data_IF_199565613278
#
_entry.id   IF_199565613278
#
_cell.length_a   1.000
_cell.length_b   1.000
_cell.length_c   1.000
_cell.angle_alpha   90.00
_cell.angle_beta   90.00
_cell.angle_gamma   90.00
#
_symmetry.space_group_name_H-M   'P 1'
#
loop_
_entity.id
_entity.type
_entity.pdbx_description
1 polymer ?
#
# COMPACT_ATOMS: atom_id res chain seq x y z
N UNK A 1 12.44 -15.14 11.36
CA UNK A 1 13.94 -14.59 11.52
C UNK A 1 14.52 -15.59 10.62
N UNK A 2 14.95 -17.17 10.51
CA UNK A 2 15.73 -17.67 10.23
C UNK A 2 16.07 -17.48 8.42
N UNK A 3 15.09 -17.35 7.78
CA UNK A 3 14.76 -17.53 6.52
C UNK A 3 15.71 -15.81 5.68
N UNK A 4 15.36 -14.71 6.53
CA UNK A 4 16.00 -13.05 5.93
C UNK A 4 17.49 -13.28 6.59
N UNK A 5 18.05 -13.98 7.37
CA UNK A 5 19.07 -14.32 7.82
C UNK A 5 20.12 -14.67 6.81
N UNK A 6 19.66 -15.91 5.96
CA UNK A 6 20.31 -16.67 5.27
C UNK A 6 20.25 -16.05 3.47
N UNK A 7 19.35 -15.36 3.22
CA UNK A 7 19.01 -14.02 2.17
C UNK A 7 19.83 -13.32 2.45
N UNK A 8 20.26 -12.19 3.64
CA UNK A 8 20.76 -11.48 3.61
C UNK A 8 22.34 -11.56 3.62
N UNK A 9 22.98 -12.44 3.91
CA UNK A 9 24.14 -13.60 3.48
C UNK A 9 24.67 -14.02 2.27
N UNK A 10 23.40 -14.22 1.66
CA UNK A 10 23.42 -14.64 0.27
C UNK A 10 23.76 -13.40 -0.81
N UNK A 11 22.86 -12.38 -0.11
CA UNK A 11 22.98 -10.99 -1.13
C UNK A 11 24.40 -9.75 -1.15
N UNK A 12 24.93 -10.65 0.47
CA UNK A 12 26.09 -9.58 0.52
C UNK A 12 26.99 -10.12 0.44
N UNK A 13 27.16 -11.39 -0.19
CA UNK A 13 28.57 -12.25 -0.43
C UNK A 13 28.30 -12.13 -2.47
N UNK A 14 26.90 -12.00 -2.84
CA UNK A 14 26.55 -11.71 -4.29
C UNK A 14 27.26 -10.22 -4.59
N UNK A 15 26.68 -8.92 -3.41
CA UNK A 15 27.54 -7.58 -3.29
C UNK A 15 28.61 -7.55 -3.55
N UNK A 16 29.47 -8.69 -2.55
CA UNK A 16 30.95 -8.65 -2.56
C UNK A 16 31.91 -9.20 -3.80
N UNK A 17 31.18 -9.97 -4.44
CA UNK A 17 31.63 -10.19 -5.79
C UNK A 17 31.37 -9.19 -7.10
N UNK A 18 30.28 -8.71 -6.85
CA UNK A 18 29.68 -7.29 -7.71
C UNK A 18 30.82 -6.05 -7.83
N UNK A 19 31.35 -5.95 -6.48
CA UNK A 19 32.29 -5.17 -6.02
C UNK A 19 33.70 -5.05 -6.78
N UNK A 20 34.06 -6.29 -6.72
CA UNK A 20 35.15 -7.03 -7.24
C UNK A 20 35.42 -6.77 -9.11
N UNK A 21 33.97 -7.08 -9.62
CA UNK A 21 33.91 -7.59 -10.80
C UNK A 21 33.26 -6.07 -11.53
N UNK A 22 32.75 -4.82 -10.88
CA UNK A 22 32.24 -4.27 -11.67
C UNK A 22 32.61 -2.92 -11.01
N UNK A 23 32.79 -1.63 -12.04
CA UNK A 23 32.99 0.23 -11.16
C UNK A 23 32.00 0.46 -10.28
N UNK A 24 32.64 0.96 -9.43
CA UNK A 24 32.16 1.65 -8.19
C UNK A 24 30.65 2.22 -8.18
N UNK A 25 30.37 3.03 -9.90
CA UNK A 25 29.03 3.57 -9.80
C UNK A 25 28.19 2.65 -10.73
N UNK A 26 28.27 0.87 -10.90
CA UNK A 26 27.65 0.08 -11.68
C UNK A 26 26.29 0.30 -10.93
N UNK A 27 25.08 0.56 -12.22
CA UNK A 27 23.84 0.30 -11.48
C UNK A 27 23.43 -0.96 -11.01
N UNK A 28 23.95 -2.50 -11.50
CA UNK A 28 24.11 -3.81 -10.31
C UNK A 28 24.13 -3.65 -9.22
N UNK A 29 25.11 -2.72 -8.75
CA UNK A 29 25.35 -2.32 -7.24
C UNK A 29 24.59 -2.09 -6.87
N UNK A 30 24.21 -0.65 -7.20
CA UNK A 30 22.94 -0.30 -6.66
C UNK A 30 21.45 -1.03 -5.85
N UNK A 31 21.59 -2.01 -7.26
CA UNK A 31 20.25 -3.18 -7.07
C UNK A 31 20.79 -3.79 -5.94
N UNK A 32 21.69 -4.41 -6.23
CA UNK A 32 22.69 -5.35 -4.43
C UNK A 32 22.04 -4.40 -3.51
N UNK A 33 22.34 -3.13 -3.38
CA UNK A 33 21.94 -2.55 -2.05
C UNK A 33 20.15 -2.16 -1.69
N UNK A 34 19.37 -2.12 -2.68
CA UNK A 34 18.07 -1.92 -3.07
C UNK A 34 17.45 -3.21 -2.27
N UNK A 35 18.37 -3.95 -2.52
CA UNK A 35 17.59 -5.65 -1.94
C UNK A 35 18.02 -6.22 -0.34
N UNK A 36 19.31 -5.89 -0.18
CA UNK A 36 19.50 -5.84 1.06
C UNK A 36 19.13 -4.39 2.14
N UNK A 37 18.59 -3.36 1.86
CA UNK A 37 17.87 -2.82 2.66
C UNK A 37 16.19 -3.17 2.55
N UNK A 38 15.73 -3.81 1.65
CA UNK A 38 14.61 -4.56 1.70
C UNK A 38 14.81 -5.41 2.81
N UNK A 39 15.66 -6.42 2.92
CA UNK A 39 15.88 -7.31 4.09
C UNK A 39 16.40 -6.60 5.39
N UNK A 40 16.91 -5.51 5.51
CA UNK A 40 17.00 -4.71 6.75
C UNK A 40 15.35 -4.40 7.06
N UNK A 41 14.90 -3.99 6.61
CA UNK A 41 13.70 -3.03 6.30
C UNK A 41 12.42 -4.18 7.17
N UNK A 42 12.55 -5.20 6.27
CA UNK A 42 11.33 -6.13 6.89
C UNK A 42 12.31 -7.01 8.59
N UNK A 43 13.55 -6.79 8.69
CA UNK A 43 14.29 -7.35 10.04
C UNK A 43 14.19 -6.41 10.95
N UNK A 44 13.13 -5.20 10.47
CA UNK A 44 13.18 -4.29 11.51
C UNK A 44 14.43 -3.23 12.03
N UNK A 45 15.32 -3.29 10.91
CA UNK A 45 16.65 -2.55 11.19
C UNK A 45 16.94 -1.39 10.28
N UNK A 46 16.08 -0.11 10.61
CA UNK A 46 15.77 0.87 9.71
C UNK A 46 16.64 2.04 9.54
N UNK A 47 17.69 1.49 9.90
CA UNK A 47 18.75 2.48 10.31
C UNK A 47 19.88 1.96 9.10
N UNK A 48 19.89 0.49 9.25
CA UNK A 48 21.10 -0.40 8.02
C UNK A 48 20.04 -0.59 6.25
N UNK A 49 18.96 -0.31 6.85
CA UNK A 49 17.93 -0.19 5.51
C UNK A 49 18.37 1.29 4.66
N UNK A 50 17.94 2.44 5.78
CA UNK A 50 18.68 3.59 5.03
C UNK A 50 19.91 3.83 4.11
N UNK A 51 21.09 3.12 4.90
CA UNK A 51 21.95 3.25 4.79
C UNK A 51 22.34 2.65 3.11
N UNK A 52 21.83 1.61 3.17
CA UNK A 52 21.90 0.76 1.82
C UNK A 52 21.31 1.35 1.29
N UNK A 53 20.00 2.06 1.32
CA UNK A 53 19.10 3.03 0.26
C UNK A 53 19.63 4.00 -0.12
N UNK A 54 20.62 4.82 0.96
CA UNK A 54 21.16 6.10 0.49
C UNK A 54 22.43 5.37 -0.47
N UNK A 55 23.52 4.58 -0.28
CA UNK A 55 24.73 4.19 -1.08
C UNK A 55 23.63 3.62 -2.31
N UNK A 56 22.94 2.96 -2.41
CA UNK A 56 22.09 2.44 -3.51
C UNK A 56 21.63 3.94 -4.62
N UNK A 57 21.17 4.96 -3.94
CA UNK A 57 20.54 6.13 -4.34
C UNK A 57 21.99 7.08 -5.15
N UNK A 58 22.64 7.08 -4.21
CA UNK A 58 24.03 7.86 -4.76
C UNK A 58 24.83 6.99 -5.76
N UNK A 59 25.12 5.76 -6.25
CA UNK A 59 25.10 4.72 -7.44
C UNK A 59 24.11 5.23 -8.47
N UNK A 60 23.07 5.30 -8.18
CA UNK A 60 21.81 5.33 -9.01
C UNK A 60 22.14 7.35 -9.55
N UNK A 61 22.47 7.96 -8.85
CA UNK A 61 22.18 9.95 -9.34
C UNK A 61 23.80 9.32 -10.44
N UNK A 62 25.21 8.66 -9.78
CA UNK A 62 25.98 9.28 -10.81
C UNK A 62 25.90 8.42 -11.85
N UNK A 63 25.52 7.44 -11.98
CA UNK A 63 25.05 6.32 -13.29
C UNK A 63 24.09 6.80 -14.33
N UNK A 64 22.49 7.54 -13.60
CA UNK A 64 21.74 7.49 -14.88
C UNK A 64 21.04 8.94 -14.79
N UNK A 65 20.71 9.30 -15.67
CA UNK A 65 20.15 10.62 -16.01
C UNK A 65 19.32 11.00 -14.88
N UNK A 66 19.10 12.34 -14.60
CA UNK A 66 18.19 12.49 -13.40
C UNK A 66 16.66 12.21 -13.22
N UNK A 67 16.23 12.08 -14.79
CA UNK A 67 14.88 11.67 -14.43
C UNK A 67 14.64 9.95 -14.53
N UNK A 68 15.47 8.96 -14.61
CA UNK A 68 15.78 7.90 -14.76
C UNK A 68 14.72 7.44 -13.51
N UNK A 69 13.64 6.08 -14.07
CA UNK A 69 12.63 5.43 -13.05
C UNK A 69 13.06 4.88 -12.20
N UNK A 70 14.61 4.55 -12.07
CA UNK A 70 15.27 3.57 -10.98
C UNK A 70 15.49 4.66 -10.22
N UNK A 71 15.81 6.26 -10.31
CA UNK A 71 15.66 7.21 -9.36
C UNK A 71 14.42 7.66 -7.81
N UNK A 72 13.54 7.02 -8.88
CA UNK A 72 12.25 7.26 -8.20
C UNK A 72 11.70 5.65 -7.17
N UNK A 73 12.24 4.45 -8.00
CA UNK A 73 12.18 3.56 -7.23
C UNK A 73 13.34 3.27 -5.84
N UNK A 74 14.17 4.07 -5.98
CA UNK A 74 14.97 4.06 -4.81
C UNK A 74 14.60 5.13 -3.67
N UNK A 75 14.22 6.37 -4.26
CA UNK A 75 12.73 7.33 -3.37
C UNK A 75 11.73 6.63 -2.78
N UNK A 76 11.37 5.95 -3.26
CA UNK A 76 10.01 4.89 -3.10
C UNK A 76 10.31 3.90 -2.46
N UNK A 77 11.56 3.66 -1.68
CA UNK A 77 11.74 2.55 -1.26
C UNK A 77 12.32 3.44 0.37
N UNK A 78 13.36 4.58 0.13
CA UNK A 78 13.01 5.77 1.70
C UNK A 78 11.97 5.82 2.36
N UNK A 79 10.83 6.18 1.71
CA UNK A 79 9.93 6.56 2.05
C UNK A 79 9.40 5.93 2.65
N UNK A 80 9.47 4.01 2.30
CA UNK A 80 8.60 2.98 2.72
C UNK A 80 9.09 3.00 4.49
N UNK A 81 10.58 3.03 3.94
CA UNK A 81 11.25 2.72 5.86
C UNK A 81 11.04 3.94 6.42
N UNK A 82 10.88 5.36 6.19
CA UNK A 82 10.33 6.28 6.96
C UNK A 82 9.32 5.95 7.20
N UNK A 83 8.25 5.90 6.89
CA UNK A 83 6.92 5.12 6.89
C UNK A 83 6.82 4.65 8.01
N UNK A 84 7.77 3.03 8.02
CA UNK A 84 7.62 1.66 8.83
C UNK A 84 8.07 2.61 10.20
N UNK A 85 9.20 3.73 9.93
CA UNK A 85 9.79 4.38 11.36
C UNK A 85 8.58 5.69 11.74
N UNK A 86 7.73 5.71 11.48
CA UNK A 86 6.55 6.52 11.55
C UNK A 86 7.64 8.50 11.63
N UNK A 87 8.11 8.32 10.74
CA UNK A 87 8.78 8.77 10.61
C UNK A 87 8.29 10.42 9.30
N UNK A 88 6.88 10.35 9.06
CA UNK A 88 5.86 10.71 8.17
C UNK A 88 6.47 12.36 7.02
N UNK A 89 6.83 13.14 7.95
CA UNK A 89 7.15 14.06 7.05
C UNK A 89 8.39 13.57 6.37
N UNK A 90 9.61 13.04 7.16
CA UNK A 90 10.70 12.42 5.50
C UNK A 90 9.79 11.29 4.79
N UNK A 91 9.34 10.74 4.95
CA UNK A 91 8.35 9.81 3.68
C UNK A 91 7.64 10.76 2.79
N UNK A 92 7.03 11.61 3.24
CA UNK A 92 6.42 13.00 2.47
C UNK A 92 7.79 13.67 1.20
N UNK A 93 8.82 13.60 1.77
CA UNK A 93 9.27 14.51 1.15
C UNK A 93 10.26 13.13 -0.04
N UNK A 94 10.67 11.96 0.58
CA UNK A 94 10.80 11.29 -0.47
C UNK A 94 9.92 10.64 -1.41
N UNK A 95 8.71 10.70 -0.98
CA UNK A 95 7.69 10.21 -2.49
C UNK A 95 7.15 11.63 -3.25
N UNK A 96 7.35 12.62 -2.56
CA UNK A 96 7.09 13.71 -3.48
C UNK A 96 8.08 13.71 -4.98
N UNK A 97 9.99 13.77 -4.12
CA UNK A 97 10.46 13.48 -5.00
C UNK A 97 10.45 12.43 -6.22
N UNK A 98 10.16 11.36 -5.61
CA UNK A 98 9.88 10.04 -6.53
C UNK A 98 8.60 10.51 -7.70
N UNK A 99 7.28 11.44 -7.27
CA UNK A 99 6.68 11.79 -7.82
C UNK A 99 7.02 12.46 -9.38
N UNK A 100 7.76 13.99 -8.66
CA UNK A 100 8.24 14.43 -9.74
C UNK A 100 9.19 13.63 -10.53
N UNK A 101 9.87 12.89 -10.49
CA UNK A 101 10.56 11.73 -11.27
C UNK A 101 9.78 11.37 -12.14
N UNK A 102 8.71 10.74 -11.48
CA UNK A 102 7.85 10.33 -12.42
C UNK A 102 7.03 10.82 -13.04
N UNK A 103 6.59 11.90 -13.01
CA UNK A 103 5.51 13.30 -13.93
C UNK A 103 6.84 13.49 -15.19
N UNK A 104 7.99 13.21 -14.72
CA UNK A 104 8.79 14.02 -16.01
C UNK A 104 9.10 12.92 -16.71
N UNK A 105 9.27 11.38 -16.48
CA UNK A 105 9.34 10.48 -17.09
C UNK A 105 8.42 9.36 -17.79
N UNK A 106 7.34 9.51 -17.61
CA UNK A 106 6.07 8.68 -17.65
C UNK A 106 4.70 9.89 -18.19
N UNK A 107 3.87 9.07 -18.90
CA UNK A 107 3.22 9.81 -19.89
C UNK A 107 2.05 10.08 -18.36
N UNK A 108 1.34 11.17 -18.30
CA UNK A 108 0.55 11.57 -17.46
C UNK A 108 -0.65 10.69 -17.08
N UNK A 109 -1.44 9.36 -17.75
CA UNK A 109 -2.03 8.52 -17.66
C UNK A 109 -1.28 7.10 -16.92
N UNK A 110 -0.15 7.13 -16.88
CA UNK A 110 0.66 6.29 -16.19
C UNK A 110 0.26 5.86 -14.83
N UNK A 111 0.57 4.10 -14.39
CA UNK A 111 -0.15 3.75 -13.76
C UNK A 111 0.64 3.75 -12.39
N UNK A 112 1.63 4.02 -12.69
CA UNK A 112 2.95 4.64 -11.26
C UNK A 112 2.52 5.80 -10.42
N UNK A 113 2.24 6.61 -11.13
CA UNK A 113 1.62 8.32 -10.84
C UNK A 113 0.59 8.26 -9.66
N UNK A 114 -0.47 6.98 -10.62
CA UNK A 114 -1.45 6.61 -9.94
C UNK A 114 -1.25 6.04 -8.24
N UNK A 115 -0.25 4.83 -8.53
CA UNK A 115 0.28 4.24 -7.31
C UNK A 115 0.93 5.56 -6.39
N UNK A 116 2.15 6.68 -6.73
CA UNK A 116 2.11 7.66 -5.88
C UNK A 116 1.52 8.31 -5.54
N UNK A 117 0.15 8.49 -6.08
CA UNK A 117 -0.59 9.83 -4.97
C UNK A 117 -1.23 8.64 -4.05
N UNK A 118 -1.79 7.53 -4.03
CA UNK A 118 -2.22 6.53 -3.09
C UNK A 118 -1.16 6.37 -2.37
N UNK A 119 0.19 6.20 -2.54
CA UNK A 119 1.00 6.35 -1.09
C UNK A 119 1.42 7.36 -0.09
N UNK A 120 1.20 8.77 -1.22
CA UNK A 120 1.38 10.06 -0.52
C UNK A 120 0.07 10.36 0.21
N UNK A 121 -1.38 9.47 -0.19
CA UNK A 121 -2.14 9.77 0.67
C UNK A 121 -2.32 9.16 1.72
N UNK A 122 -2.01 7.85 1.92
CA UNK A 122 -2.17 6.81 2.93
C UNK A 122 -1.12 7.62 3.90
N UNK A 123 0.26 8.30 3.83
CA UNK A 123 1.05 9.04 4.71
C UNK A 123 0.00 10.34 4.97
N UNK A 124 -0.75 11.13 4.45
CA UNK A 124 -1.54 11.95 4.89
C UNK A 124 -2.74 11.34 6.03
N UNK A 125 -3.33 10.62 5.67
CA UNK A 125 -4.30 9.84 6.47
C UNK A 125 -3.81 9.40 7.87
N UNK A 126 -2.28 9.06 8.13
CA UNK A 126 -1.91 8.57 9.52
C UNK A 126 -1.56 9.77 9.96
N UNK A 127 -0.96 10.92 9.31
CA UNK A 127 -0.47 12.59 9.61
C UNK A 127 -2.29 13.07 10.43
N UNK A 128 -3.48 12.46 10.08
CA UNK A 128 -4.74 13.09 10.37
C UNK A 128 -4.70 14.48 9.11
N UNK A 129 -4.29 14.36 8.08
CA UNK A 129 -4.45 15.08 7.44
C UNK A 129 -5.16 15.09 6.25
N UNK A 130 -6.72 14.76 6.25
CA UNK A 130 -7.24 13.61 5.91
C UNK A 130 -8.13 14.48 4.52
N UNK A 131 -7.97 16.44 4.30
CA UNK A 131 -8.47 16.46 2.85
C UNK A 131 -7.19 16.20 2.01
N UNK A 132 -5.86 16.43 2.60
CA UNK A 132 -5.11 16.01 1.52
C UNK A 132 -4.90 14.79 1.30
N UNK A 133 -5.22 13.67 1.87
CA UNK A 133 -5.21 12.58 1.83
C UNK A 133 -6.35 12.13 0.56
N UNK A 134 -7.56 12.86 0.65
CA UNK A 134 -8.83 12.63 -0.74
C UNK A 134 -8.03 13.53 -1.54
N UNK A 135 -7.72 14.76 -1.60
CA UNK A 135 -6.85 15.38 -2.78
C UNK A 135 -5.98 14.31 -4.04
N UNK A 136 -5.41 13.53 -2.80
CA UNK A 136 -4.07 12.97 -3.30
C UNK A 136 -5.31 11.64 -4.19
N UNK A 137 -5.86 10.94 -3.40
CA UNK A 137 -6.56 9.77 -3.80
C UNK A 137 -7.48 9.97 -5.02
N UNK A 138 -7.90 11.36 -4.99
CA UNK A 138 -8.78 11.98 -5.95
C UNK A 138 -7.81 11.70 -7.36
N UNK A 139 -6.95 12.11 -7.20
CA UNK A 139 -6.04 12.89 -8.42
C UNK A 139 -4.99 11.13 -8.98
N UNK A 140 -4.86 10.37 -8.10
CA UNK A 140 -5.23 8.72 -8.18
C UNK A 140 -5.99 8.30 -8.57
N UNK A 141 -7.45 8.65 -8.64
CA UNK A 141 -8.66 8.21 -9.18
C UNK A 141 -8.64 8.71 -10.69
N UNK A 142 -8.29 9.85 -10.58
CA UNK A 142 -8.39 10.68 -12.07
C UNK A 142 -7.43 10.04 -13.09
N UNK A 143 -6.02 9.59 -12.72
CA UNK A 143 -5.08 8.59 -13.74
C UNK A 143 -5.73 7.56 -14.23
N UNK A 144 -6.22 6.89 -12.89
CA UNK A 144 -6.78 5.51 -13.47
C UNK A 144 -8.08 5.68 -14.23
N UNK A 145 -8.80 6.06 -14.41
CA UNK A 145 -10.20 6.69 -15.21
C UNK A 145 -9.35 7.17 -16.48
N UNK A 146 -8.29 7.48 -16.58
CA UNK A 146 -7.69 7.91 -18.22
C UNK A 146 -7.16 6.75 -18.16
N UNK A 147 -6.60 5.69 -17.74
CA UNK A 147 -5.30 4.66 -18.32
C UNK A 147 -6.40 3.57 -18.70
N UNK A 148 -7.42 3.73 -17.70
CA UNK A 148 -8.38 1.99 -17.43
C UNK A 148 -9.50 2.02 -18.29
N UNK A 149 -10.60 0.89 -19.04
CA UNK A 149 -11.68 1.32 -19.48
C UNK A 149 -12.45 1.16 -17.62
N UNK A 150 -13.79 1.89 -18.06
CA UNK A 150 -14.95 1.47 -16.89
C UNK A 150 -14.97 0.26 -16.48
N UNK A 151 -15.10 0.39 -15.21
CA UNK A 151 -15.39 -1.12 -14.07
C UNK A 151 -13.83 -1.97 -13.93
N UNK A 152 -12.96 -0.94 -14.18
CA UNK A 152 -11.48 -2.01 -13.62
C UNK A 152 -11.66 -2.34 -12.19
N UNK A 153 -11.32 -3.42 -12.27
CA UNK A 153 -11.37 -4.00 -10.87
C UNK A 153 -10.11 -2.47 -9.47
N UNK A 154 -9.40 -2.10 -10.24
CA UNK A 154 -8.33 -0.53 -9.42
C UNK A 154 -9.19 0.33 -9.31
N UNK A 155 -10.71 0.70 -9.51
CA UNK A 155 -11.48 1.64 -9.28
C UNK A 155 -12.17 1.30 -7.84
N UNK A 156 -12.44 0.07 -7.64
CA UNK A 156 -13.00 -0.31 -6.41
C UNK A 156 -11.63 -0.60 -5.34
N UNK A 157 -10.36 -0.50 -5.59
CA UNK A 157 -9.24 -0.24 -4.49
C UNK A 157 -9.47 1.37 -4.37
N UNK A 158 -9.37 1.98 -5.29
CA UNK A 158 -9.37 3.57 -5.43
C UNK A 158 -10.65 4.18 -4.17
N UNK A 159 -11.91 3.78 -4.57
CA UNK A 159 -12.76 3.41 -4.12
C UNK A 159 -12.66 3.12 -2.29
N UNK A 160 -12.09 2.10 -2.23
CA UNK A 160 -11.99 1.25 -0.60
C UNK A 160 -10.97 2.04 -0.21
N UNK A 161 -9.83 3.31 -0.83
CA UNK A 161 -8.93 3.71 0.17
C UNK A 161 -9.76 5.42 0.41
N UNK A 162 -10.50 5.92 -0.69
CA UNK A 162 -11.27 6.85 -0.31
C UNK A 162 -12.48 6.60 0.40
N UNK A 163 -13.10 5.35 1.03
CA UNK A 163 -13.78 4.86 2.11
C UNK A 163 -12.83 4.85 3.23
N UNK A 164 -11.91 4.75 3.39
CA UNK A 164 -11.29 4.41 4.56
C UNK A 164 -11.26 5.82 5.36
N UNK A 165 -10.04 7.23 4.22
CA UNK A 165 -10.14 8.13 4.66
C UNK A 165 -11.62 8.76 5.37
N UNK A 166 -12.73 8.42 4.56
CA UNK A 166 -13.71 8.92 4.99
C UNK A 166 -14.59 8.20 6.59
N UNK A 167 -14.40 6.78 6.26
CA UNK A 167 -14.07 6.58 7.98
C UNK A 167 -13.15 7.09 9.08
N UNK A 168 -12.06 7.25 8.45
CA UNK A 168 -11.32 7.92 9.85
C UNK A 168 -11.69 9.13 10.32
N UNK A 169 -11.99 10.56 9.05
CA UNK A 169 -13.07 11.59 9.48
C UNK A 169 -14.21 11.34 10.24
N UNK A 170 -14.87 10.09 10.49
CA UNK A 170 -16.34 10.24 10.89
C UNK A 170 -16.99 10.58 10.21
N UNK A 171 -16.79 10.80 9.18
CA UNK A 171 -17.79 10.62 7.68
C UNK A 171 -18.61 9.69 7.01
N UNK A 172 -19.20 8.65 7.97
CA UNK A 172 -19.36 7.45 8.02
C UNK A 172 -20.36 7.16 6.33
N UNK A 173 -21.51 8.05 6.21
CA UNK A 173 -22.24 8.05 5.26
C UNK A 173 -21.52 8.26 4.00
N UNK A 174 -19.99 9.21 3.81
CA UNK A 174 -19.48 8.93 2.77
C UNK A 174 -18.52 7.91 2.67
N UNK A 175 -18.38 7.33 3.56
CA UNK A 175 -17.09 6.33 3.66
C UNK A 175 -18.26 4.91 3.06
N UNK A 176 -19.48 4.72 3.68
CA UNK A 176 -20.27 3.71 3.18
C UNK A 176 -20.96 3.89 1.92
N UNK A 177 -20.74 5.29 1.20
CA UNK A 177 -21.25 4.91 -0.44
C UNK A 177 -19.82 4.84 -0.92
N UNK A 178 -18.80 5.12 -0.51
CA UNK A 178 -17.67 4.76 -1.05
C UNK A 178 -16.81 3.56 -1.37
N UNK A 179 -17.64 2.59 0.39
CA UNK A 179 -17.04 1.34 -0.20
C UNK A 179 -18.60 0.26 -0.69
N UNK A 180 -19.31 0.69 -0.84
CA UNK A 180 -20.56 0.35 -1.30
C UNK A 180 -20.25 0.37 -3.05
N UNK A 181 -19.64 1.28 -3.97
CA UNK A 181 -19.22 1.85 -4.93
C UNK A 181 -18.10 0.45 -5.20
N UNK A 182 -17.10 0.58 -4.14
CA UNK A 182 -15.92 -0.53 -4.40
C UNK A 182 -16.62 -1.92 -4.49
N UNK A 183 -17.42 -2.57 -3.46
CA UNK A 183 -18.09 -3.85 -3.58
C UNK A 183 -18.84 -3.98 -4.60
N UNK A 184 -19.76 -2.92 -5.62
CA UNK A 184 -20.42 -2.82 -6.71
C UNK A 184 -19.80 -3.19 -7.85
N UNK A 185 -18.18 -2.61 -8.21
CA UNK A 185 -17.11 -2.83 -9.08
C UNK A 185 -16.70 -4.54 -8.63
N UNK A 186 -16.10 -4.74 -7.53
CA UNK A 186 -15.82 -5.86 -7.06
C UNK A 186 -16.51 -7.03 -7.43
N UNK A 187 -18.07 -7.38 -7.33
CA UNK A 187 -19.11 -8.09 -7.51
C UNK A 187 -19.11 -8.46 -9.29
N UNK A 188 -18.84 -7.11 -10.04
CA UNK A 188 -18.63 -7.76 -11.10
C UNK A 188 -16.96 -7.88 -11.67
N UNK A 189 -16.06 -7.61 -10.91
CA UNK A 189 -14.58 -8.04 -11.58
C UNK A 189 -14.14 -9.50 -11.14
N UNK A 190 -15.35 -9.53 -9.52
CA UNK A 190 -14.43 -11.16 -8.87
C UNK A 190 -15.57 -12.39 -8.98
N UNK A 191 -15.14 -13.33 -8.63
CA UNK A 191 -15.82 -14.71 -8.10
C UNK A 191 -17.13 -14.42 -7.21
N UNK A 192 -18.27 -14.87 -6.82
CA UNK A 192 -18.60 -14.82 -5.97
C UNK A 192 -18.57 -14.79 -4.62
N UNK A 193 -17.35 -15.93 -4.52
CA UNK A 193 -16.55 -16.05 -3.44
C UNK A 193 -15.19 -15.46 -3.24
N UNK A 194 -14.96 -14.61 -3.94
CA UNK A 194 -13.67 -13.72 -3.64
C UNK A 194 -13.16 -13.50 -2.65
N UNK A 195 -12.31 -13.78 -1.78
CA UNK A 195 -11.60 -13.00 -0.82
C UNK A 195 -12.00 -11.18 -0.79
N UNK A 196 -11.07 -10.63 -1.38
CA UNK A 196 -12.12 -9.25 -1.56
C UNK A 196 -12.63 -9.13 -1.75
N UNK A 197 -14.13 -9.86 -1.74
CA UNK A 197 -15.34 -9.23 -1.75
C UNK A 197 -15.88 -9.49 0.07
N UNK A 198 -15.37 -10.40 0.84
CA UNK A 198 -15.43 -10.19 2.52
C UNK A 198 -14.80 -9.28 2.61
N UNK A 199 -13.64 -8.42 2.22
CA UNK A 199 -12.80 -7.38 2.85
C UNK A 199 -14.04 -6.59 2.67
N UNK A 200 -14.53 -6.09 1.25
CA UNK A 200 -15.40 -5.06 1.38
C UNK A 200 -16.33 -5.54 2.57
N UNK A 201 -17.48 -6.50 2.24
CA UNK A 201 -17.94 -6.96 3.43
C UNK A 201 -17.83 -6.04 4.48
N UNK A 202 -16.46 -6.54 5.55
CA UNK A 202 -16.07 -6.46 6.46
C UNK A 202 -15.69 -5.02 6.59
N UNK A 203 -15.33 -4.33 5.86
CA UNK A 203 -15.20 -2.20 5.90
C UNK A 203 -16.63 -1.64 6.16
N UNK A 204 -17.37 -2.22 5.50
CA UNK A 204 -18.83 -1.99 5.57
C UNK A 204 -19.58 -1.94 6.49
N UNK A 205 -19.13 -3.48 7.72
CA UNK A 205 -20.17 -3.81 8.95
C UNK A 205 -19.10 -2.81 9.65
N UNK A 206 -17.67 -2.29 10.08
CA UNK A 206 -17.03 -1.70 10.62
C UNK A 206 -17.50 -0.68 10.46
N UNK A 207 -18.05 0.05 9.36
CA UNK A 207 -18.64 1.36 9.32
C UNK A 207 -20.06 1.15 9.77
N UNK A 208 -21.01 0.70 9.77
CA UNK A 208 -22.30 0.18 10.70
C UNK A 208 -21.85 0.10 11.93
N UNK A 209 -20.93 -0.46 12.33
CA UNK A 209 -20.62 -0.76 13.90
C UNK A 209 -19.97 0.53 14.77
N UNK A 210 -19.05 1.50 13.89
CA UNK A 210 -19.14 2.66 14.28
C UNK A 210 -19.81 3.71 14.15
N UNK A 211 -21.49 3.92 13.22
CA UNK A 211 -22.16 4.70 13.76
C UNK A 211 -23.11 3.91 14.45
N UNK A 212 -22.96 2.93 15.10
CA UNK A 212 -24.02 2.06 16.01
C UNK A 212 -25.14 1.48 15.58
N UNK A 213 -25.08 1.07 14.35
CA UNK A 213 -25.90 0.41 13.60
C UNK A 213 -25.74 -1.40 13.22
N UNK A 214 -25.89 -1.37 14.59
CA UNK A 214 -25.20 -2.95 15.13
C UNK A 214 -25.77 -4.36 14.63
N UNK A 215 -27.10 -4.10 14.10
CA UNK A 215 -27.66 -4.91 13.19
C UNK A 215 -27.15 -5.00 11.82
N UNK A 216 -27.17 -4.13 11.24
CA UNK A 216 -26.92 -3.93 9.96
C UNK A 216 -24.66 -4.37 9.78
N UNK A 217 -24.08 -4.40 11.07
CA UNK A 217 -22.97 -4.42 10.95
C UNK A 217 -23.04 -5.71 11.12
N UNK A 218 -23.65 -6.50 11.85
CA UNK A 218 -23.43 -8.38 11.71
C UNK A 218 -23.93 -8.76 10.76
N UNK A 219 -24.88 -8.32 9.83
CA UNK A 219 -25.63 -8.87 8.24
C UNK A 219 -24.34 -8.47 7.56
N UNK A 220 -23.68 -7.55 7.79
CA UNK A 220 -22.22 -7.11 6.82
C UNK A 220 -21.18 -8.69 6.98
N UNK A 221 -21.37 -8.46 8.54
CA UNK A 221 -19.81 -9.07 8.71
C UNK A 221 -20.39 -10.63 8.71
N UNK A 222 -21.58 -11.05 8.87
CA UNK A 222 -21.52 -12.86 8.40
C UNK A 222 -22.11 -13.02 6.96
N UNK A 223 -21.98 -12.07 6.20
CA UNK A 223 -21.73 -12.32 4.79
C UNK A 223 -20.27 -12.35 4.62
N UNK A 224 -19.28 -11.79 5.20
CA UNK A 224 -17.85 -11.90 4.76
C UNK A 224 -16.78 -12.84 5.65
N UNK A 225 -17.64 -13.67 6.35
CA UNK A 225 -17.64 -14.98 7.10
C UNK A 225 -18.00 -15.64 6.13
N UNK A 226 -19.26 -16.00 5.85
CA UNK A 226 -19.88 -17.00 4.92
C UNK A 226 -18.52 -17.17 3.53
N UNK A 227 -18.54 -15.84 2.86
CA UNK A 227 -17.27 -15.55 1.61
C UNK A 227 -16.14 -16.50 2.71
N UNK A 228 -15.34 -16.37 3.23
CA UNK A 228 -14.26 -16.57 3.52
C UNK A 228 -14.30 -18.15 3.81
N UNK A 229 -15.35 -18.57 4.37
CA UNK A 229 -15.76 -20.02 4.87
C UNK A 229 -15.35 -20.72 3.90
N UNK A 230 -16.01 -20.21 2.71
CA UNK A 230 -16.15 -21.24 1.13
C UNK A 230 -14.82 -20.80 0.66
N UNK A 231 -13.84 -20.30 0.52
CA UNK A 231 -12.77 -19.57 -0.09
C UNK A 231 -11.50 -19.74 0.78
N UNK A 232 -11.53 -20.19 1.97
CA UNK A 232 -9.67 -19.91 2.93
C UNK A 232 -10.17 -21.37 3.93
N UNK A 233 -9.38 -21.97 4.14
CA UNK A 233 -9.06 -22.99 5.08
C UNK A 233 -9.37 -22.09 6.47
N UNK A 234 -9.61 -22.75 7.12
CA UNK A 234 -9.85 -22.09 8.84
C UNK A 234 -9.24 -21.53 9.59
N UNK A 235 -8.08 -21.67 9.29
CA UNK A 235 -7.10 -20.73 10.31
C UNK A 235 -6.24 -19.66 9.74
N UNK A 236 -7.07 -19.38 8.66
CA UNK A 236 -6.11 -17.61 7.96
C UNK A 236 -6.70 -16.81 8.85
N UNK A 237 -5.49 -15.28 9.15
CA UNK A 237 -6.06 -14.38 9.75
C UNK A 237 -7.28 -13.46 9.50
N UNK A 238 -7.34 -13.18 8.19
CA UNK A 238 -8.58 -12.61 8.09
C UNK A 238 -9.86 -13.23 8.46
N UNK A 239 -10.35 -14.57 8.55
CA UNK A 239 -11.71 -15.17 8.87
C UNK A 239 -11.31 -14.93 10.57
N UNK A 240 -10.34 -14.97 11.30
CA UNK A 240 -10.21 -15.01 12.92
C UNK A 240 -10.77 -13.46 13.36
N UNK A 241 -10.04 -12.06 12.36
CA UNK A 241 -10.45 -10.89 12.27
C UNK A 241 -12.01 -10.88 12.23
N UNK A 242 -12.72 -11.15 11.41
CA UNK A 242 -13.88 -11.28 11.01
C UNK A 242 -14.87 -12.22 12.24
N UNK A 243 -14.39 -13.52 12.45
CA UNK A 243 -15.19 -13.45 13.98
C UNK A 243 -14.61 -12.92 15.13
N UNK A 244 -13.46 -12.64 15.49
CA UNK A 244 -13.18 -11.35 16.76
C UNK A 244 -14.39 -10.28 16.72
N UNK A 245 -14.47 -9.64 15.72
CA UNK A 245 -15.62 -8.45 15.07
C UNK A 245 -17.07 -8.94 15.28
N UNK A 246 -16.94 -9.93 14.87
CA UNK A 246 -18.79 -10.48 14.92
C UNK A 246 -19.08 -10.27 16.76
N UNK A 247 -18.01 -11.32 17.32
CA UNK A 247 -18.28 -11.94 18.57
C UNK A 247 -18.08 -10.65 20.12
N UNK A 248 -17.30 -9.68 19.10
CA UNK A 248 -17.18 -8.21 20.02
C UNK A 248 -18.38 -7.48 19.74
N UNK A 249 -19.15 -7.40 18.28
CA UNK A 249 -20.43 -6.63 18.21
C UNK A 249 -21.63 -7.53 19.23
N UNK A 250 -21.83 -9.08 19.20
CA UNK A 250 -22.77 -9.85 19.98
C UNK A 250 -22.39 -9.81 21.39
N UNK A 251 -21.32 -9.04 21.99
CA UNK A 251 -21.40 -8.77 23.41
C UNK A 251 -21.67 -6.77 23.71
N UNK A 252 -22.13 -6.60 22.66
CA UNK A 252 -22.26 -5.10 23.02
C UNK A 252 -23.91 -4.95 23.05
N UNK A 253 -25.14 -5.99 22.81
CA UNK A 253 -25.91 -6.49 23.06
C UNK A 253 -26.24 -7.16 24.60
#
# INVERSE_FOLDING_TARGET
MGEYSKALSSYEKSLAIRKIALPSNHPNLATSYNNIALLYDNMGEYSKALSSLERSLEIFKTALPPNHPLLATSYNNIDVVYYNMGEYSKALSSYEKSLEIRKIALLPNHPLLATSYNNIASVYDDMGEYSKALSSLERSLEIRKMALPPNHPDFAQSYNNIAMVYDNMGEYSKALSSYERSLEISKIALPLNHPDLATSYNNIGMVYSHMGEYSKALSSLDRSLEILRKSLPSTRPHLVLVKRNIENLRNRF
#
